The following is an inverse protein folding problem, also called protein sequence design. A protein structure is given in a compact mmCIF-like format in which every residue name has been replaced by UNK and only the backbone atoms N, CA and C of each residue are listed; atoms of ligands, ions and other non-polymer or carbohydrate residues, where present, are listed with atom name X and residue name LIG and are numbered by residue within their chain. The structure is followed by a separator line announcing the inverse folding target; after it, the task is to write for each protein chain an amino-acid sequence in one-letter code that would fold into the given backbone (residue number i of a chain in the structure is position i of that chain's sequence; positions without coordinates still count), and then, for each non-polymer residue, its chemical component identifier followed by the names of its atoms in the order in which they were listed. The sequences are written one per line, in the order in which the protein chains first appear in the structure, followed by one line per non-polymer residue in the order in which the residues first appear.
data_IF_403722288916
#
_entry.id   IF_403722288916
#
_cell.length_a   1.000
_cell.length_b   1.000
_cell.length_c   1.000
_cell.angle_alpha   90.00
_cell.angle_beta   90.00
_cell.angle_gamma   90.00
#
_symmetry.space_group_name_H-M   'P 1'
#
loop_
_entity.id
_entity.type
_entity.pdbx_description
1 polymer ?
#
# COMPACT_ATOMS: atom_id res chain seq x y z
N UNK A 1 -3.90 -14.88 7.40
CA UNK A 1 -5.03 -15.37 7.13
C UNK A 1 -5.70 -14.59 6.16
N UNK A 2 -6.90 -15.37 5.08
CA UNK A 2 -6.99 -14.48 4.18
C UNK A 2 -8.49 -14.16 4.48
N UNK A 3 -9.28 -12.99 3.88
CA UNK A 3 -10.71 -12.44 3.82
C UNK A 3 -11.51 -13.85 3.88
N UNK A 4 -11.08 -14.42 2.65
CA UNK A 4 -12.39 -15.80 1.85
C UNK A 4 -12.22 -16.53 2.91
N UNK A 5 -11.29 -16.95 3.88
CA UNK A 5 -11.23 -17.95 4.89
C UNK A 5 -12.30 -17.09 5.91
N UNK A 6 -12.89 -16.05 5.99
CA UNK A 6 -13.61 -15.49 6.69
C UNK A 6 -15.04 -16.04 6.41
N UNK A 7 -15.48 -15.32 4.81
CA UNK A 7 -16.32 -15.71 3.99
C UNK A 7 -16.27 -17.06 4.36
N UNK A 8 -15.44 -18.20 4.23
CA UNK A 8 -15.77 -19.39 3.75
C UNK A 8 -16.64 -19.78 5.35
N UNK A 9 -16.03 -19.30 6.22
CA UNK A 9 -16.36 -19.74 7.62
C UNK A 9 -17.66 -19.73 8.10
N UNK A 10 -18.16 -18.45 7.88
CA UNK A 10 -19.74 -17.47 7.62
C UNK A 10 -20.45 -18.25 6.70
N UNK A 11 -20.10 -19.03 5.80
CA UNK A 11 -20.98 -19.73 4.55
C UNK A 11 -21.28 -21.09 5.56
N UNK A 12 -20.15 -21.86 6.19
CA UNK A 12 -20.03 -23.02 6.56
C UNK A 12 -21.24 -22.91 8.01
N UNK A 13 -21.47 -21.69 8.98
CA UNK A 13 -22.15 -21.61 9.60
C UNK A 13 -23.88 -20.83 8.68
N UNK A 14 -24.13 -21.21 7.60
CA UNK A 14 -25.13 -20.71 6.57
C UNK A 14 -25.36 -19.33 6.59
N UNK A 15 -24.57 -18.25 6.18
CA UNK A 15 -24.29 -16.87 6.50
C UNK A 15 -24.67 -16.91 5.06
N UNK A 16 -25.51 -15.78 4.48
CA UNK A 16 -25.61 -15.44 2.83
C UNK A 16 -24.92 -14.49 3.07
N UNK A 17 -24.89 -13.91 1.77
CA UNK A 17 -23.60 -12.71 0.79
C UNK A 17 -24.16 -11.56 1.70
N UNK A 18 -25.43 -11.38 2.37
CA UNK A 18 -25.53 -9.88 3.12
C UNK A 18 -25.52 -10.21 4.76
N UNK A 19 -25.32 -11.42 5.10
CA UNK A 19 -24.44 -11.41 6.48
C UNK A 19 -22.95 -11.30 6.36
N UNK A 20 -22.52 -11.86 5.36
CA UNK A 20 -20.79 -11.90 5.34
C UNK A 20 -20.88 -10.23 4.54
N UNK A 21 -21.31 -9.64 4.03
CA UNK A 21 -21.63 -7.86 3.81
C UNK A 21 -21.22 -7.51 5.09
N UNK A 22 -22.26 -7.42 6.15
CA UNK A 22 -22.57 -7.24 7.18
C UNK A 22 -21.51 -6.73 8.59
N UNK A 23 -20.67 -8.06 8.13
CA UNK A 23 -19.67 -8.56 9.48
C UNK A 23 -18.39 -7.83 8.82
N UNK A 24 -18.43 -8.07 7.58
CA UNK A 24 -16.88 -7.35 7.14
C UNK A 24 -17.25 -5.89 7.02
N UNK A 25 -18.43 -5.26 6.65
CA UNK A 25 -18.37 -3.95 6.44
C UNK A 25 -18.15 -3.22 8.08
N UNK A 26 -19.01 -3.92 8.73
CA UNK A 26 -18.76 -3.77 10.63
C UNK A 26 -17.37 -3.32 10.74
N UNK A 27 -16.54 -5.32 10.23
CA UNK A 27 -15.06 -4.87 10.99
C UNK A 27 -14.48 -3.56 10.50
N UNK A 28 -14.41 -4.14 8.64
CA UNK A 28 -13.49 -2.74 8.40
C UNK A 28 -13.93 -1.55 8.35
N UNK A 29 -14.85 -0.98 8.70
CA UNK A 29 -15.53 0.03 9.26
C UNK A 29 -15.05 0.43 10.74
N UNK A 30 -15.34 -0.13 11.78
CA UNK A 30 -15.04 -0.39 13.06
C UNK A 30 -16.45 0.19 13.75
N UNK A 31 -17.67 -0.42 13.34
CA UNK A 31 -19.08 -0.27 13.60
C UNK A 31 -19.79 -0.64 14.17
N UNK A 32 -20.70 -1.05 14.51
CA UNK A 32 -21.52 -1.75 14.98
C UNK A 32 -22.24 -2.60 14.22
N UNK A 33 -22.34 -3.86 14.18
CA UNK A 33 -22.85 -5.02 13.60
C UNK A 33 -24.60 -4.64 13.65
N UNK A 34 -24.94 -3.76 15.07
CA UNK A 34 -26.15 -3.11 14.64
C UNK A 34 -26.80 -1.93 13.94
N UNK A 35 -27.26 -0.90 13.00
CA UNK A 35 -28.42 -0.18 12.22
C UNK A 35 -29.25 0.18 12.95
N UNK A 36 -29.81 1.74 11.84
CA UNK A 36 -30.98 2.20 12.65
C UNK A 36 -32.23 1.46 12.00
N UNK A 37 -32.12 0.50 11.19
CA UNK A 37 -32.71 -0.36 10.88
C UNK A 37 -33.30 -2.20 11.26
N UNK A 38 -31.83 -2.52 11.34
CA UNK A 38 -31.97 -4.08 11.53
C UNK A 38 -30.71 -4.22 12.54
N UNK A 39 -30.96 -5.32 13.96
CA UNK A 39 -30.47 -5.66 14.68
C UNK A 39 -29.90 -7.05 14.39
N UNK A 40 -28.32 -6.86 14.94
CA UNK A 40 -27.54 -8.08 14.78
C UNK A 40 -28.43 -9.71 15.35
N UNK A 41 -28.90 -8.96 16.17
CA UNK A 41 -29.84 -10.31 17.15
C UNK A 41 -30.81 -10.65 16.27
N UNK A 42 -32.22 -10.18 15.24
CA UNK A 42 -32.94 -10.39 14.10
C UNK A 42 -31.93 -10.67 12.94
N UNK A 43 -30.89 -10.04 12.35
CA UNK A 43 -30.13 -10.33 11.08
C UNK A 43 -29.40 -11.49 10.59
N UNK A 44 -28.75 -11.85 11.36
CA UNK A 44 -28.03 -13.17 11.54
C UNK A 44 -28.82 -14.15 11.95
N UNK A 45 -28.36 -15.24 11.10
CA UNK A 45 -29.01 -16.80 11.28
C UNK A 45 -28.10 -17.43 12.89
N UNK A 46 -29.03 -17.98 13.11
CA UNK A 46 -28.56 -18.61 14.66
C UNK A 46 -27.33 -19.06 14.81
N UNK A 47 -26.54 -19.90 13.89
CA UNK A 47 -25.30 -20.56 14.08
C UNK A 47 -24.48 -19.25 14.00
N UNK A 48 -24.60 -18.45 13.39
CA UNK A 48 -23.73 -17.11 12.35
C UNK A 48 -23.77 -16.20 13.64
N UNK A 49 -24.46 -16.12 14.80
CA UNK A 49 -24.97 -15.13 16.18
C UNK A 49 -24.38 -15.98 16.92
N UNK A 50 -24.44 -16.81 17.17
CA UNK A 50 -22.93 -17.91 18.42
C UNK A 50 -22.16 -17.56 17.94
N UNK A 51 -21.45 -17.79 17.31
CA UNK A 51 -19.93 -17.87 16.32
C UNK A 51 -19.45 -15.91 16.17
N UNK A 52 -20.21 -15.18 16.06
CA UNK A 52 -19.95 -13.83 15.87
C UNK A 52 -19.19 -13.32 16.99
N UNK A 53 -19.22 -13.84 18.13
CA UNK A 53 -18.09 -13.11 19.84
C UNK A 53 -16.52 -13.73 19.30
N UNK A 54 -16.27 -15.11 19.03
CA UNK A 54 -15.45 -16.06 18.62
C UNK A 54 -14.79 -15.33 17.65
N UNK A 55 -15.34 -15.25 16.23
CA UNK A 55 -15.11 -14.40 14.82
C UNK A 55 -14.35 -13.26 15.49
N UNK A 56 -15.29 -11.83 15.74
CA UNK A 56 -14.20 -11.17 15.95
C UNK A 56 -13.52 -10.42 16.82
N UNK A 57 -13.30 -11.45 18.01
CA UNK A 57 -12.24 -11.58 18.80
C UNK A 57 -11.14 -11.91 17.99
N UNK A 58 -11.09 -13.20 17.16
CA UNK A 58 -10.11 -13.28 16.06
C UNK A 58 -9.65 -12.47 15.10
N UNK A 59 -10.73 -11.52 14.58
CA UNK A 59 -10.35 -10.34 13.98
C UNK A 59 -9.63 -9.48 14.75
N UNK A 60 -9.78 -9.01 15.47
CA UNK A 60 -9.21 -7.95 16.64
C UNK A 60 -7.96 -8.55 17.24
N UNK A 61 -7.63 -9.75 17.08
CA UNK A 61 -6.70 -10.18 18.21
C UNK A 61 -5.46 -9.93 16.29
N UNK A 62 -5.80 -10.27 15.33
CA UNK A 62 -4.90 -10.17 13.93
C UNK A 62 -3.72 -9.24 14.27
N UNK A 63 -4.06 -8.27 14.96
CA UNK A 63 -2.88 -7.12 14.46
C UNK A 63 -3.27 -6.19 16.37
N UNK A 64 -2.24 -6.07 16.55
CA UNK A 64 -2.22 -5.40 17.97
C UNK A 64 -0.96 -3.94 18.27
N UNK A 65 -1.00 -2.67 18.55
CA UNK A 65 -0.32 -1.44 18.54
C UNK A 65 0.61 -1.88 19.48
N UNK A 66 1.86 -2.26 19.15
CA UNK A 66 2.79 -2.43 20.28
C UNK A 66 3.70 -1.33 21.06
N UNK A 67 3.69 -0.11 19.87
CA UNK A 67 4.65 0.94 20.38
C UNK A 67 3.78 2.07 19.47
N UNK A 68 3.97 3.33 19.54
CA UNK A 68 3.59 4.37 18.53
C UNK A 68 5.01 5.60 18.66
N UNK A 69 4.94 6.48 17.54
CA UNK A 69 6.27 7.26 17.39
C UNK A 69 5.67 8.17 16.51
N UNK A 70 5.63 9.73 17.43
CA UNK A 70 4.40 10.86 16.48
C UNK A 70 6.19 11.68 16.19
N UNK A 71 5.79 12.33 14.83
CA UNK A 71 6.54 12.78 14.31
C UNK A 71 6.40 14.67 14.30
N UNK A 72 6.25 15.77 13.78
CA UNK A 72 6.79 16.47 14.12
C UNK A 72 5.84 17.39 13.33
N UNK A 73 5.84 16.76 11.65
CA UNK A 73 4.77 17.39 10.32
C UNK A 73 3.39 16.21 10.56
N UNK A 74 2.87 15.60 12.23
CA UNK A 74 1.75 14.91 12.07
C UNK A 74 1.36 13.70 11.37
N UNK A 75 2.80 13.03 11.13
CA UNK A 75 2.58 11.95 10.61
C UNK A 75 3.09 11.17 12.09
N UNK A 76 2.43 9.48 12.31
CA UNK A 76 2.75 8.48 13.41
C UNK A 76 3.05 7.53 13.53
N UNK A 77 4.21 6.90 13.67
CA UNK A 77 4.65 5.51 13.17
C UNK A 77 4.01 4.62 14.16
N UNK A 78 3.40 3.50 13.79
CA UNK A 78 2.76 2.44 14.67
C UNK A 78 3.84 1.02 14.44
N UNK A 79 4.36 0.91 15.46
CA UNK A 79 4.49 -0.78 15.45
C UNK A 79 3.30 -1.29 15.89
N UNK A 80 3.47 -2.23 14.91
CA UNK A 80 2.25 -3.11 14.60
C UNK A 80 2.60 -4.25 14.60
N UNK A 81 2.56 -5.72 16.04
CA UNK A 81 2.39 -6.80 16.01
C UNK A 81 1.60 -7.78 15.77
N UNK A 82 1.72 -8.78 15.51
CA UNK A 82 0.61 -9.84 14.26
C UNK A 82 0.76 -10.80 15.04
N UNK A 83 0.49 -12.00 14.93
CA UNK A 83 -0.35 -13.26 15.66
C UNK A 83 0.92 -13.63 15.88
N UNK A 84 1.77 -14.58 15.17
CA UNK A 84 2.82 -14.82 15.11
C UNK A 84 3.82 -14.35 16.23
N UNK A 85 3.63 -13.01 16.40
CA UNK A 85 4.70 -12.36 17.32
C UNK A 85 5.85 -11.69 16.60
N UNK A 86 5.66 -11.88 15.20
CA UNK A 86 6.10 -10.83 13.94
C UNK A 86 5.37 -9.30 14.47
N UNK A 87 6.58 -8.28 13.97
CA UNK A 87 6.27 -6.67 14.08
C UNK A 87 6.73 -6.53 12.52
N UNK A 88 5.36 -5.51 12.08
CA UNK A 88 5.34 -4.43 10.99
C UNK A 88 5.24 -3.22 11.29
N UNK A 89 5.55 -2.24 10.22
CA UNK A 89 5.27 -0.91 10.72
C UNK A 89 4.06 -0.33 9.72
N UNK A 90 2.99 0.75 10.55
CA UNK A 90 2.14 1.02 9.61
C UNK A 90 1.96 2.71 9.86
N UNK A 91 1.74 3.67 9.31
CA UNK A 91 2.08 5.04 8.84
C UNK A 91 0.63 5.31 9.14
N UNK A 92 0.49 6.29 10.53
CA UNK A 92 -0.99 7.21 10.03
C UNK A 92 -0.13 8.55 9.06
N UNK A 93 -0.69 8.98 7.94
CA UNK A 93 0.00 10.40 7.36
C UNK A 93 -1.45 11.18 7.72
N UNK A 94 -0.76 12.68 7.81
CA UNK A 94 -1.61 13.43 7.49
C UNK A 94 -2.60 13.47 6.45
N UNK A 95 -3.44 14.43 6.25
CA UNK A 95 -4.93 14.38 5.48
C UNK A 95 -5.70 12.98 5.96
N UNK A 96 -5.97 12.36 6.55
CA UNK A 96 -6.10 11.03 7.28
C UNK A 96 -6.15 9.71 5.95
N UNK A 97 -4.47 9.91 5.68
CA UNK A 97 -3.58 8.78 5.09
C UNK A 97 -3.28 7.93 5.93
N UNK A 98 -3.01 6.62 5.56
CA UNK A 98 -2.37 5.06 6.15
C UNK A 98 -1.37 5.09 5.11
N UNK A 99 -0.15 4.67 5.75
CA UNK A 99 0.81 3.51 5.28
C UNK A 99 0.78 2.11 6.21
N UNK A 100 0.47 1.52 5.02
CA UNK A 100 0.21 -0.13 5.37
C UNK A 100 1.24 -0.95 4.81
N UNK A 101 1.87 -1.80 5.46
CA UNK A 101 2.73 -3.02 5.35
C UNK A 101 2.08 -4.08 4.21
N UNK A 102 2.48 -4.96 3.39
CA UNK A 102 2.42 -5.87 2.70
C UNK A 102 3.63 -7.44 3.17
N UNK A 103 4.16 -7.17 3.92
CA UNK A 103 5.10 -8.58 3.86
C UNK A 103 5.52 -8.14 5.26
N UNK A 104 6.25 -9.54 6.07
CA UNK A 104 7.32 -9.05 7.31
C UNK A 104 8.84 -9.29 6.32
N UNK A 105 9.64 -7.83 6.28
CA UNK A 105 10.36 -7.70 5.74
C UNK A 105 9.92 -7.46 4.52
N UNK A 106 11.15 -7.49 3.21
CA UNK A 106 11.03 -6.97 2.13
C UNK A 106 12.03 -7.83 1.18
N UNK A 107 11.64 -8.66 -0.08
CA UNK A 107 12.57 -9.27 -1.22
C UNK A 107 13.10 -8.77 -2.39
N UNK A 108 12.79 -7.14 -2.68
CA UNK A 108 13.21 -6.29 -3.61
C UNK A 108 14.65 -6.47 -2.89
N UNK A 109 14.84 -5.79 -1.58
CA UNK A 109 16.16 -5.53 -1.38
C UNK A 109 17.12 -4.39 -1.92
N UNK A 110 16.13 -3.26 -1.97
CA UNK A 110 16.32 -2.07 -2.56
C UNK A 110 17.78 -1.89 -1.73
N UNK A 111 18.71 -1.19 -2.10
CA UNK A 111 19.74 -0.95 -1.96
C UNK A 111 19.97 0.37 -0.48
N UNK A 112 18.67 1.11 -0.76
CA UNK A 112 18.40 2.42 -0.38
C UNK A 112 17.14 2.35 0.70
N UNK A 113 16.64 1.31 1.12
CA UNK A 113 15.59 0.75 1.91
C UNK A 113 16.03 -0.19 2.88
N UNK A 114 16.00 0.75 4.77
CA UNK A 114 16.17 -0.42 5.61
C UNK A 114 15.44 -2.03 5.66
N UNK A 115 13.90 -1.77 5.05
CA UNK A 115 13.04 -3.30 4.69
C UNK A 115 14.14 -4.20 4.28
N UNK A 116 14.79 -3.84 2.87
CA UNK A 116 15.46 -4.54 1.81
C UNK A 116 16.46 -5.25 2.17
N UNK A 117 17.26 -4.69 3.51
CA UNK A 117 18.21 -5.38 3.99
C UNK A 117 18.17 -6.79 5.32
N UNK A 118 16.66 -6.85 5.68
CA UNK A 118 16.30 -7.47 6.54
C UNK A 118 15.96 -8.84 5.73
N UNK A 119 15.46 -8.93 4.19
CA UNK A 119 14.82 -9.88 3.54
C UNK A 119 13.43 -10.22 3.63
N UNK A 120 12.78 -10.95 3.37
CA UNK A 120 11.43 -11.40 3.38
C UNK A 120 11.28 -12.68 4.17
N UNK A 121 10.96 -12.09 5.28
CA UNK A 121 10.24 -13.45 5.91
C UNK A 121 9.43 -13.94 5.83
N UNK A 122 8.23 -13.27 5.75
CA UNK A 122 6.56 -14.01 4.72
C UNK A 122 5.81 -12.58 4.06
N UNK A 123 4.99 -13.41 3.83
CA UNK A 123 3.87 -12.52 2.94
C UNK A 123 3.16 -12.27 4.49
N UNK A 124 2.31 -11.01 4.49
CA UNK A 124 1.09 -10.67 5.39
C UNK A 124 -0.31 -11.59 4.52
N UNK A 125 -1.49 -11.81 5.17
CA UNK A 125 -2.47 -12.32 4.71
C UNK A 125 -3.11 -10.95 4.52
N UNK A 126 -4.05 -11.33 3.96
CA UNK A 126 -5.00 -10.22 3.38
C UNK A 126 -6.23 -9.17 4.74
N UNK A 127 -6.18 -10.53 5.54
CA UNK A 127 -7.31 -10.02 6.94
C UNK A 127 -6.33 -9.24 7.85
N UNK A 128 -5.05 -9.44 7.63
CA UNK A 128 -3.67 -9.25 8.29
C UNK A 128 -3.04 -7.18 7.66
N UNK A 129 -3.42 -7.39 6.34
CA UNK A 129 -3.75 -5.89 5.60
C UNK A 129 -4.68 -5.04 6.16
N UNK A 130 -5.80 -5.63 6.28
CA UNK A 130 -7.16 -5.15 6.87
C UNK A 130 -6.78 -4.98 7.76
N UNK A 131 -6.74 -5.23 9.07
CA UNK A 131 -6.31 -5.48 10.19
C UNK A 131 -5.64 -3.94 10.64
N UNK A 132 -4.74 -3.77 9.86
CA UNK A 132 -4.01 -2.31 10.12
C UNK A 132 -4.87 -0.94 10.06
N UNK A 133 -5.74 -0.84 8.92
CA UNK A 133 -6.29 -0.32 8.71
C UNK A 133 -7.38 -0.15 10.25
N UNK A 134 -8.08 -1.47 10.38
CA UNK A 134 -9.07 -1.44 11.54
C UNK A 134 -8.22 -0.88 12.65
N UNK A 135 -6.97 -0.92 13.08
CA UNK A 135 -6.34 -0.32 14.18
C UNK A 135 -5.94 1.33 14.16
N UNK A 136 -5.82 1.70 13.06
CA UNK A 136 -5.42 2.93 12.46
C UNK A 136 -7.05 3.96 12.46
N UNK A 137 -8.01 2.89 12.23
CA UNK A 137 -9.64 3.56 12.51
C UNK A 137 -9.69 4.14 13.94
N UNK A 138 -9.17 3.11 14.60
CA UNK A 138 -9.83 3.33 16.44
C UNK A 138 -8.78 4.68 17.12
N UNK A 139 -7.47 4.62 16.22
CA UNK A 139 -6.86 6.28 16.79
C UNK A 139 -7.36 7.31 16.12
N UNK A 140 -7.93 7.27 14.69
CA UNK A 140 -7.95 8.44 14.14
C UNK A 140 -9.03 8.12 12.83
N UNK A 141 -9.61 9.17 11.79
CA UNK A 141 -10.42 9.24 10.68
C UNK A 141 -8.86 8.64 9.28
N UNK A 142 -9.53 7.33 8.89
CA UNK A 142 -8.67 7.01 7.74
C UNK A 142 -9.72 6.52 6.31
N UNK A 143 -9.28 7.49 5.54
CA UNK A 143 -9.86 7.80 4.10
C UNK A 143 -9.04 7.69 2.93
N UNK A 144 -7.59 7.35 3.05
CA UNK A 144 -6.49 7.01 2.29
C UNK A 144 -6.01 5.91 2.43
N UNK A 145 -5.70 4.45 1.84
CA UNK A 145 -4.67 3.67 2.23
C UNK A 145 -3.35 3.57 1.13
N UNK A 146 -2.37 3.87 1.52
CA UNK A 146 -1.03 3.63 0.69
C UNK A 146 -0.61 2.44 1.02
N UNK A 147 -0.15 1.59 0.01
CA UNK A 147 0.71 0.03 0.14
C UNK A 147 1.89 0.24 -0.33
N UNK A 148 2.30 1.03 0.68
CA UNK A 148 4.17 1.72 0.82
C UNK A 148 4.68 1.47 1.71
N UNK A 149 4.39 0.21 2.92
CA UNK A 149 4.98 0.17 4.04
C UNK A 149 5.82 -0.65 3.55
N UNK A 150 6.13 -1.76 4.59
CA UNK A 150 6.96 -2.64 4.63
C UNK A 150 7.07 -3.66 3.33
N UNK A 151 7.38 -4.39 2.52
CA UNK A 151 7.09 -5.48 1.48
C UNK A 151 6.90 -4.71 0.29
N UNK A 152 6.89 -5.81 -0.45
CA UNK A 152 6.72 -5.10 -2.36
C UNK A 152 5.30 -5.70 -2.65
N UNK A 153 4.13 -4.90 -2.82
CA UNK A 153 3.01 -5.73 -2.99
C UNK A 153 2.44 -6.87 -3.88
N UNK A 154 3.12 -6.48 -5.24
CA UNK A 154 3.13 -7.25 -6.12
C UNK A 154 3.58 -8.88 -6.19
N UNK A 155 4.83 -8.86 -5.03
CA UNK A 155 5.37 -9.89 -4.54
C UNK A 155 3.82 -11.09 -3.80
N UNK A 156 2.85 -9.76 -3.04
CA UNK A 156 2.06 -10.47 -2.35
C UNK A 156 0.37 -10.24 -3.43
N UNK A 157 0.42 -10.27 -4.08
CA UNK A 157 -0.57 -9.74 -4.96
C UNK A 157 -1.66 -10.25 -4.76
N UNK A 158 -2.44 -11.83 -4.14
CA UNK A 158 -3.15 -11.80 -4.38
C UNK A 158 -4.01 -11.57 -2.99
N UNK A 159 -3.44 -11.39 -2.10
CA UNK A 159 -3.55 -11.16 -0.72
C UNK A 159 -4.14 -9.50 -0.33
N UNK A 160 -3.19 -8.71 -1.47
CA UNK A 160 -2.98 -7.31 -1.52
C UNK A 160 -4.59 -6.99 -2.70
N UNK A 161 -4.68 -7.56 -3.47
CA UNK A 161 -5.63 -7.69 -4.52
C UNK A 161 -7.26 -7.33 -3.19
N UNK A 162 -7.14 -8.59 -2.89
CA UNK A 162 -8.51 -8.82 -1.92
C UNK A 162 -8.40 -7.75 -0.30
N UNK A 163 -7.61 -7.04 -0.36
CA UNK A 163 -7.34 -6.09 0.78
C UNK A 163 -7.93 -5.09 0.46
N UNK A 164 -7.79 -4.46 -1.10
CA UNK A 164 -8.11 -3.90 -2.02
C UNK A 164 -10.00 -3.39 -1.96
N UNK A 165 -10.18 -4.94 -2.59
CA UNK A 165 -10.98 -5.43 -2.56
C UNK A 165 -12.34 -5.06 -1.42
N UNK A 166 -12.05 -5.49 -0.25
CA UNK A 166 -12.75 -5.29 0.66
C UNK A 166 -12.67 -3.90 1.37
N UNK A 167 -11.77 -3.20 1.33
CA UNK A 167 -11.42 -1.67 1.42
C UNK A 167 -11.76 -0.40 0.53
N UNK A 168 -12.32 -1.25 -0.58
CA UNK A 168 -12.73 -0.17 -1.70
C UNK A 168 -14.59 -0.52 -1.32
N UNK A 169 -14.86 -2.12 -1.47
CA UNK A 169 -16.82 -2.58 -1.51
C UNK A 169 -17.11 -2.33 -0.15
N UNK A 170 -16.33 -2.53 0.79
CA UNK A 170 -16.90 -2.62 2.63
C UNK A 170 -16.14 -1.77 3.60
N UNK A 171 -15.10 -0.95 2.91
CA UNK A 171 -14.42 -0.23 3.76
C UNK A 171 -14.23 0.85 3.53
N UNK A 172 -15.50 1.20 2.98
CA UNK A 172 -15.75 2.80 2.21
C UNK A 172 -14.38 3.58 2.44
N UNK A 173 -13.69 3.12 1.42
CA UNK A 173 -12.59 3.85 0.96
C UNK A 173 -12.58 3.74 -0.40
N UNK A 174 -12.57 5.10 -0.96
CA UNK A 174 -12.99 5.58 -2.65
C UNK A 174 -11.77 5.00 -3.30
N UNK A 175 -11.80 4.12 -4.36
CA UNK A 175 -11.10 3.16 -4.93
C UNK A 175 -9.40 4.45 -5.90
N UNK A 176 -9.42 5.77 -5.61
CA UNK A 176 -8.77 6.25 -6.15
C UNK A 176 -7.74 6.83 -5.11
N UNK A 177 -8.28 6.49 -3.99
CA UNK A 177 -7.90 6.74 -2.55
C UNK A 177 -6.83 5.38 -1.86
N UNK A 178 -7.20 4.51 -2.45
CA UNK A 178 -6.12 3.29 -2.19
C UNK A 178 -5.06 3.30 -3.70
N UNK A 179 -4.11 3.12 -3.21
CA UNK A 179 -2.78 3.55 -3.60
C UNK A 179 -1.99 1.79 -4.06
N UNK A 180 -1.70 1.17 -4.66
CA UNK A 180 -0.99 0.43 -4.94
C UNK A 180 0.71 0.81 -5.77
N UNK A 181 1.74 0.70 -4.60
CA UNK A 181 2.69 0.65 -5.18
C UNK A 181 3.55 -0.04 -5.50
N UNK A 182 4.28 -0.25 -6.66
CA UNK A 182 5.46 -1.43 -7.14
C UNK A 182 6.67 -0.64 -7.74
N UNK A 183 7.68 -1.66 -7.02
CA UNK A 183 8.85 -1.42 -8.19
C UNK A 183 8.59 -2.29 -9.71
N UNK A 184 7.51 -2.59 -10.37
CA UNK A 184 7.91 -2.97 -11.61
C UNK A 184 7.16 -4.36 -11.27
N UNK A 185 6.27 -5.11 -11.70
CA UNK A 185 5.49 -6.29 -12.14
C UNK A 185 4.96 -6.66 -13.12
N UNK A 186 5.18 -7.24 -13.91
CA UNK A 186 3.88 -7.12 -14.92
C UNK A 186 2.50 -7.87 -14.90
N UNK A 187 2.38 -8.94 -14.07
CA UNK A 187 1.51 -9.26 -13.05
C UNK A 187 0.55 -8.22 -12.54
N UNK A 188 1.24 -7.05 -12.09
CA UNK A 188 0.19 -5.86 -11.72
C UNK A 188 -0.15 -5.39 -12.70
N UNK A 189 0.05 -5.19 -14.16
CA UNK A 189 -0.28 -5.04 -15.29
C UNK A 189 -1.58 -5.18 -15.70
N UNK A 190 -1.58 -7.24 -15.74
CA UNK A 190 -2.33 -8.02 -16.09
C UNK A 190 -3.75 -7.83 -14.97
N UNK A 191 -3.42 -7.57 -13.81
CA UNK A 191 -4.21 -8.24 -12.89
C UNK A 191 -5.46 -6.83 -12.31
N UNK A 192 -4.93 -5.76 -12.19
CA UNK A 192 -5.01 -4.72 -11.57
C UNK A 192 -6.61 -4.12 -12.42
N UNK A 193 -6.19 -4.48 -14.22
CA UNK A 193 -7.40 -3.72 -14.95
C UNK A 193 -9.05 -4.82 -14.31
N UNK A 194 -8.55 -5.90 -13.83
CA UNK A 194 -9.73 -7.03 -13.82
C UNK A 194 -10.48 -7.18 -12.49
N UNK A 195 -9.40 -5.90 -11.88
CA UNK A 195 -10.27 -6.37 -10.14
C UNK A 195 -11.70 -5.18 -10.23
N UNK A 196 -12.69 -5.25 -9.73
CA UNK A 196 -13.94 -4.24 -9.32
C UNK A 196 -13.30 -3.40 -8.71
N UNK A 197 -12.38 -3.05 -8.21
CA UNK A 197 -11.93 -2.06 -7.52
C UNK A 197 -10.42 -1.57 -8.08
N UNK A 198 -10.39 -0.72 -8.98
CA UNK A 198 -9.38 -0.33 -9.46
C UNK A 198 -8.52 0.53 -8.92
N UNK A 199 -7.05 0.79 -7.85
CA UNK A 199 -6.57 1.35 -7.01
C UNK A 199 -5.98 2.18 -8.05
N UNK A 200 -5.55 3.42 -7.43
CA UNK A 200 -4.11 4.21 -8.21
C UNK A 200 -3.03 3.37 -8.17
N UNK A 201 -2.28 3.67 -8.99
CA UNK A 201 -0.94 3.21 -9.00
C UNK A 201 0.10 4.13 -8.87
N UNK A 202 0.95 3.67 -8.56
CA UNK A 202 2.23 4.38 -8.13
C UNK A 202 3.76 3.78 -8.40
N UNK A 203 4.86 4.07 -9.34
CA UNK A 203 5.28 3.23 -10.03
C UNK A 203 6.74 3.73 -9.51
N UNK A 204 7.64 2.71 -8.12
CA UNK A 204 8.91 3.07 -7.93
C UNK A 204 9.93 3.14 -9.08
N UNK A 205 10.15 4.22 -9.68
CA UNK A 205 10.97 4.54 -10.30
C UNK A 205 12.33 4.75 -10.09
N UNK A 206 13.02 5.48 -9.16
CA UNK A 206 14.02 5.76 -8.55
C UNK A 206 15.54 6.12 -10.22
N UNK A 207 14.97 5.74 -11.18
CA UNK A 207 16.39 6.03 -11.83
C UNK A 207 15.59 5.99 -13.82
N UNK A 208 16.26 7.05 -14.61
CA UNK A 208 15.49 6.61 -15.75
C UNK A 208 16.41 5.69 -16.69
N UNK A 209 17.84 5.29 -16.04
CA UNK A 209 18.35 4.70 -16.39
C UNK A 209 18.49 2.82 -15.91
N UNK A 210 18.28 1.80 -17.16
CA UNK A 210 18.21 0.81 -16.49
C UNK A 210 19.18 -0.03 -16.03
N UNK A 211 20.71 0.47 -16.34
CA UNK A 211 21.70 -0.11 -14.84
C UNK A 211 22.03 0.59 -13.84
N UNK A 212 21.81 1.88 -13.42
CA UNK A 212 21.58 2.31 -12.39
C UNK A 212 19.86 1.42 -11.45
N UNK A 213 18.79 1.68 -12.31
CA UNK A 213 17.76 1.12 -10.94
C UNK A 213 17.91 -0.42 -10.81
N UNK A 214 18.32 -0.99 -11.99
CA UNK A 214 19.30 -2.42 -11.51
C UNK A 214 20.19 -2.49 -10.35
N UNK A 215 21.00 -1.68 -9.97
CA UNK A 215 22.10 -1.52 -9.02
C UNK A 215 20.89 -1.38 -8.07
N UNK A 216 20.25 -0.06 -7.64
CA UNK A 216 19.45 0.18 -6.63
C UNK A 216 18.03 -1.05 -6.33
N UNK A 217 17.62 -1.59 -7.19
CA UNK A 217 16.82 -2.77 -6.74
C UNK A 217 17.05 -3.73 -7.71
N UNK A 218 18.11 -4.90 -6.81
CA UNK A 218 18.81 -5.69 -7.75
C UNK A 218 17.77 -6.35 -7.55
N UNK A 219 16.66 -7.13 -6.61
CA UNK A 219 15.94 -8.03 -7.02
C UNK A 219 14.47 -7.48 -7.40
N UNK A 220 14.57 -6.45 -7.93
CA UNK A 220 12.99 -6.17 -9.03
C UNK A 220 13.20 -6.57 -10.29
N UNK A 221 12.10 -7.19 -10.63
CA UNK A 221 11.88 -7.45 -12.17
C UNK A 221 12.51 -6.63 -13.32
N UNK A 222 13.34 -7.23 -13.81
CA UNK A 222 14.59 -6.22 -15.28
C UNK A 222 13.25 -5.75 -15.82
N UNK A 223 12.50 -4.72 -15.81
CA UNK A 223 12.06 -3.90 -16.61
C UNK A 223 12.54 -2.28 -16.91
N UNK A 224 12.43 -2.52 -18.24
CA UNK A 224 12.89 -1.20 -18.85
C UNK A 224 12.50 -0.30 -18.57
N UNK A 225 13.20 1.22 -17.83
CA UNK A 225 12.21 2.64 -17.79
C UNK A 225 11.15 2.84 -18.66
N UNK A 226 11.86 2.91 -19.92
CA UNK A 226 10.59 2.87 -21.16
C UNK A 226 9.53 2.47 -21.38
N UNK A 227 10.09 0.97 -20.92
CA UNK A 227 8.62 -0.20 -21.26
C UNK A 227 7.88 0.05 -19.24
N UNK A 228 8.17 0.06 -18.72
CA UNK A 228 7.96 0.16 -17.03
C UNK A 228 6.91 1.48 -17.29
N UNK A 229 7.38 2.88 -17.80
CA UNK A 229 6.25 3.85 -17.77
C UNK A 229 5.39 3.60 -19.39
N UNK A 230 5.72 2.82 -19.91
CA UNK A 230 4.05 2.74 -21.12
C UNK A 230 3.50 2.14 -20.84
N UNK A 231 3.98 1.23 -19.09
CA UNK A 231 2.58 0.30 -19.11
C UNK A 231 1.79 0.99 -17.88
N UNK A 232 2.50 1.72 -17.63
CA UNK A 232 1.91 2.47 -15.86
C UNK A 232 0.62 3.58 -16.55
N UNK A 233 1.34 3.71 -18.21
CA UNK A 233 0.48 4.85 -18.83
C UNK A 233 -0.95 4.22 -19.72
N UNK A 234 -0.84 2.98 -19.99
CA UNK A 234 -1.55 2.26 -20.36
C UNK A 234 -2.87 1.81 -18.83
N UNK A 235 -2.10 1.72 -17.95
CA UNK A 235 -3.21 1.62 -16.98
C UNK A 235 -3.39 2.54 -16.92
N UNK A 236 -3.50 4.02 -16.87
CA UNK A 236 -3.78 5.57 -16.29
C UNK A 236 -4.63 5.75 -16.73
N UNK A 237 -4.34 5.85 -18.25
CA UNK A 237 -5.54 5.92 -19.30
C UNK A 237 -6.61 4.86 -18.89
N UNK A 238 -6.43 3.54 -19.26
CA UNK A 238 -7.83 2.57 -18.83
C UNK A 238 -8.41 3.15 -17.65
N UNK A 239 -8.01 3.47 -16.44
CA UNK A 239 -8.46 4.14 -15.31
C UNK A 239 -9.17 5.65 -15.42
N UNK A 240 -8.53 6.32 -15.67
CA UNK A 240 -8.81 7.57 -15.91
C UNK A 240 -8.26 8.41 -14.87
N UNK A 241 -7.04 7.68 -13.90
CA UNK A 241 -6.21 8.32 -13.11
C UNK A 241 -4.74 8.26 -13.45
N UNK A 242 -4.20 9.65 -13.03
CA UNK A 242 -2.35 10.13 -13.42
C UNK A 242 -1.93 8.96 -12.26
N UNK A 243 -0.75 8.34 -13.11
CA UNK A 243 -0.10 7.09 -13.03
C UNK A 243 1.05 8.27 -11.75
N UNK A 244 1.58 7.38 -10.42
CA UNK A 244 2.06 8.22 -9.83
C UNK A 244 3.77 7.51 -9.83
N UNK A 245 4.24 8.70 -10.30
CA UNK A 245 5.65 8.00 -10.31
C UNK A 245 6.61 8.33 -8.86
N UNK A 246 6.78 7.72 -8.58
CA UNK A 246 7.97 7.50 -7.21
C UNK A 246 9.57 7.84 -7.21
N UNK A 247 10.01 8.65 -6.12
CA UNK A 247 11.74 9.11 -6.68
C UNK A 247 12.83 9.44 -5.54
N UNK A 248 12.80 8.40 -5.05
CA UNK A 248 13.96 8.11 -3.60
C UNK A 248 14.71 9.11 -4.18
N UNK A 249 15.30 10.25 -3.92
CA UNK A 249 15.92 11.47 -4.53
C UNK A 249 17.46 11.21 -3.83
N UNK A 250 18.81 10.60 -4.29
CA UNK A 250 19.95 10.13 -3.99
C UNK A 250 20.85 11.06 -4.06
N UNK A 251 21.75 11.79 -3.19
CA UNK A 251 22.64 12.70 -3.58
C UNK A 251 23.50 12.09 -4.29
N UNK A 252 24.19 12.72 -5.33
CA UNK A 252 25.00 12.31 -6.66
C UNK A 252 24.91 11.08 -6.98
N UNK A 253 23.69 10.20 -7.14
CA UNK A 253 23.56 8.92 -7.55
C UNK A 253 22.17 9.66 -9.24
N UNK A 254 20.87 9.58 -8.38
CA UNK A 254 20.01 9.92 -9.40
C UNK A 254 19.22 11.34 -9.18
N UNK A 255 20.02 12.47 -8.73
CA UNK A 255 19.37 13.96 -9.11
C UNK A 255 20.98 14.72 -9.85
N UNK A 256 20.92 14.14 -11.03
CA UNK A 256 21.72 14.59 -12.09
C UNK A 256 21.11 15.10 -13.47
N UNK A 257 21.66 16.23 -14.58
CA UNK A 257 21.07 16.98 -15.52
C UNK A 257 20.80 15.45 -16.37
N UNK A 258 20.92 14.53 -16.39
CA UNK A 258 21.30 13.28 -17.19
C UNK A 258 19.34 12.51 -16.91
N UNK A 259 19.57 12.46 -15.57
CA UNK A 259 17.99 12.00 -14.88
C UNK A 259 16.92 12.80 -15.38
N UNK A 260 17.16 14.29 -15.19
CA UNK A 260 16.49 15.15 -15.85
C UNK A 260 16.17 15.32 -17.04
N UNK A 261 16.33 15.09 -17.50
CA UNK A 261 16.60 15.14 -18.87
C UNK A 261 15.68 13.90 -19.52
N UNK A 262 15.80 12.33 -18.82
CA UNK A 262 15.66 11.37 -19.16
C UNK A 262 14.41 11.20 -18.65
N UNK A 263 13.49 12.11 -17.52
CA UNK A 263 12.34 12.00 -16.76
C UNK A 263 11.21 12.55 -17.79
N UNK A 264 12.09 14.05 -18.39
CA UNK A 264 11.69 14.71 -19.19
C UNK A 264 11.26 14.15 -20.57
N UNK A 265 12.04 13.12 -21.20
CA UNK A 265 11.75 12.49 -22.49
C UNK A 265 10.83 11.27 -21.85
N UNK A 266 10.98 10.56 -21.35
CA UNK A 266 10.17 9.83 -20.31
C UNK A 266 8.84 10.17 -19.74
N UNK A 267 8.48 11.69 -19.44
CA UNK A 267 6.95 11.48 -19.18
C UNK A 267 6.35 12.89 -19.50
N UNK A 268 6.99 13.48 -20.51
CA UNK A 268 6.43 14.41 -21.11
C UNK A 268 4.99 13.73 -22.11
N UNK A 269 4.16 14.64 -21.89
CA UNK A 269 2.86 14.25 -22.40
C UNK A 269 2.07 12.99 -22.46
N UNK A 270 2.74 12.80 -20.96
CA UNK A 270 1.82 10.95 -20.41
C UNK A 270 0.23 12.05 -19.26
N UNK A 271 -0.34 10.69 -18.57
CA UNK A 271 -0.74 10.75 -17.68
C UNK A 271 -0.12 11.08 -16.22
N UNK A 272 0.73 12.02 -15.92
CA UNK A 272 1.33 11.19 -14.86
C UNK A 272 1.52 12.33 -13.55
N UNK A 273 1.65 11.62 -12.69
CA UNK A 273 2.16 13.04 -11.60
C UNK A 273 3.86 12.25 -11.17
N UNK A 274 4.82 13.11 -10.78
CA UNK A 274 6.28 12.40 -10.22
C UNK A 274 5.55 12.99 -8.53
N UNK A 275 6.48 12.52 -8.09
CA UNK A 275 6.88 12.54 -6.30
C UNK A 275 8.05 12.44 -6.14
N UNK A 276 8.68 13.53 -6.17
CA UNK A 276 10.03 13.46 -5.94
C UNK A 276 10.49 13.40 -3.93
N UNK A 277 10.54 12.02 -3.37
CA UNK A 277 10.72 12.58 -2.45
C UNK A 277 12.19 11.79 -1.85
N UNK A 278 12.64 13.12 -0.79
CA UNK A 278 14.01 13.49 -0.49
C UNK A 278 14.48 12.00 0.23
N UNK A 279 15.49 11.64 0.12
CA UNK A 279 16.33 10.28 0.96
C UNK A 279 15.81 10.55 2.43
N UNK A 280 15.35 9.95 3.58
CA UNK A 280 14.78 9.46 4.90
C UNK A 280 16.31 8.94 4.91
N UNK A 281 17.25 9.68 5.79
CA UNK A 281 18.80 8.73 6.10
C UNK A 281 18.44 8.00 7.16
N UNK A 282 19.65 7.17 6.70
CA UNK A 282 19.54 5.93 7.41
C UNK A 282 20.60 5.28 7.97
N UNK A 283 21.16 6.03 9.42
CA UNK A 283 22.78 5.45 9.49
C UNK A 283 23.71 4.47 9.00
N UNK A 284 22.67 3.11 9.03
CA UNK A 284 23.91 1.76 8.24
C UNK A 284 23.58 1.91 6.79
N UNK A 285 23.37 2.83 6.10
CA UNK A 285 23.93 2.74 4.52
C UNK A 285 24.22 3.79 4.11
N UNK A 286 25.30 4.03 3.04
CA UNK A 286 25.98 5.26 2.25
C UNK A 286 25.34 6.02 1.44
N UNK A 287 23.63 6.18 1.34
CA UNK A 287 23.41 6.79 0.76
C UNK A 287 23.07 8.13 1.43
N UNK A 288 22.83 9.17 1.02
CA UNK A 288 22.67 10.66 1.37
C UNK A 288 21.52 11.07 0.68
N UNK A 289 20.63 12.58 1.59
CA UNK A 289 19.72 13.59 1.34
C UNK A 289 20.09 14.59 0.79
N UNK A 290 20.04 14.44 -0.97
CA UNK A 290 20.40 15.86 -1.40
C UNK A 290 20.16 17.31 -0.61
N UNK A 291 20.88 17.95 -0.92
CA UNK A 291 20.64 19.51 -0.33
C UNK A 291 19.32 19.86 -0.91
N UNK A 292 18.72 20.84 -0.39
CA UNK A 292 17.25 21.78 -0.40
C UNK A 292 17.22 22.41 -1.66
N UNK A 293 18.28 22.92 -2.04
CA UNK A 293 18.44 23.80 -3.19
C UNK A 293 18.42 23.06 -4.67
N UNK A 294 19.27 21.38 -4.66
CA UNK A 294 18.99 20.83 -5.42
C UNK A 294 17.58 20.25 -5.66
N UNK A 295 16.66 19.98 -4.52
CA UNK A 295 15.94 19.47 -4.77
C UNK A 295 14.61 20.20 -5.25
N UNK A 296 14.74 21.27 -4.65
CA UNK A 296 13.77 22.44 -5.20
C UNK A 296 14.55 22.80 -6.67
N UNK A 297 15.42 22.73 -6.89
CA UNK A 297 15.85 23.02 -8.32
C UNK A 297 15.32 21.93 -9.29
N UNK A 298 15.67 20.66 -8.97
CA UNK A 298 14.89 19.47 -9.99
C UNK A 298 13.71 19.61 -10.23
N UNK A 299 12.67 19.99 -8.61
CA UNK A 299 11.07 20.30 -9.28
C UNK A 299 11.18 21.00 -9.66
N UNK A 300 11.91 22.43 -9.65
CA UNK A 300 11.38 23.63 -10.99
C UNK A 300 11.46 23.55 -12.30
N UNK A 301 12.93 22.79 -12.17
CA UNK A 301 12.84 22.06 -14.28
C UNK A 301 12.12 21.30 -14.21
N UNK A 302 11.79 19.92 -13.59
CA UNK A 302 10.49 19.70 -14.17
C UNK A 302 9.34 20.34 -14.37
N UNK A 303 8.97 20.95 -13.44
CA UNK A 303 7.93 21.73 -13.44
C UNK A 303 7.55 22.73 -14.46
N UNK A 304 8.33 23.22 -15.00
CA UNK A 304 8.84 24.05 -16.43
C UNK A 304 8.50 23.30 -17.58
N UNK A 305 8.77 22.21 -17.56
CA UNK A 305 9.08 21.25 -18.84
C UNK A 305 7.85 20.21 -19.23
N UNK A 306 6.76 20.67 -18.16
CA UNK A 306 5.68 19.91 -18.23
C UNK A 306 5.04 18.66 -17.52
#
# INVERSE_FOLDING_TARGET
MRIEHIRQHLRAQGALPCHEHRVLQAWAQVRSLDNRHSKAETFFPKAVRADLPALLAGLDGLARVRSQHPAEDGAERLLVELVDGQTVESVLLPRDGLCVSTQVGCAVGCTFCMTGREGLLRQLGSAEIVAQVVLARRLRPVKKVVFMGMGEPAHNLDNVLEAIELLGREGNIGHKNLVFSTVGDRRVFEHLPQGAVKPALALSLHSTRADLRAQLLPKAPRIDPDELVELGEAYARSTGYPIQYQWTLLEGINDSEEEIEGIVRLLSGKYALMNLIPYNTVDALPYRRPDMARTAEMVRTLHRRG
#
